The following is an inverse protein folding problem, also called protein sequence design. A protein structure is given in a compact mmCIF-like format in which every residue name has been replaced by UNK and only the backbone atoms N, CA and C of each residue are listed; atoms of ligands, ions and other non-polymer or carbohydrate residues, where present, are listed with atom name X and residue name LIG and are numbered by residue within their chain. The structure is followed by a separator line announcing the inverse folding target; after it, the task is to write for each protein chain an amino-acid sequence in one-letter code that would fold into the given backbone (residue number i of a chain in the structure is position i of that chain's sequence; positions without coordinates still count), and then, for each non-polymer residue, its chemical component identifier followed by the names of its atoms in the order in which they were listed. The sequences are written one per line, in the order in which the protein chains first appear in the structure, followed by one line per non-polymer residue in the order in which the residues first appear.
data_IF_345990895328
#
_entry.id   IF_345990895328
#
_cell.length_a   1.000
_cell.length_b   1.000
_cell.length_c   1.000
_cell.angle_alpha   90.00
_cell.angle_beta   90.00
_cell.angle_gamma   90.00
#
_symmetry.space_group_name_H-M   'P 1'
#
loop_
_entity.id
_entity.type
_entity.pdbx_description
1 polymer ?
#
# COMPACT_ATOMS: atom_id res chain seq x y z
N UNK A 1 -6.66 14.54 0.95
CA UNK A 1 -6.72 13.77 1.77
C UNK A 1 -5.31 12.87 2.33
N UNK A 2 -5.08 12.18 3.86
CA UNK A 2 -3.66 12.17 3.74
C UNK A 2 -3.67 10.69 2.59
N UNK A 3 -2.47 10.56 2.48
CA UNK A 3 -1.92 9.63 1.13
C UNK A 3 -1.49 8.35 2.05
N UNK A 4 -1.58 8.37 3.04
CA UNK A 4 -2.05 6.84 4.59
C UNK A 4 -3.11 6.20 4.17
N UNK A 5 -4.41 6.49 4.33
CA UNK A 5 -5.41 6.36 3.34
C UNK A 5 -5.55 5.87 2.27
N UNK A 6 -5.13 6.16 1.21
CA UNK A 6 -4.70 5.32 0.05
C UNK A 6 -3.69 4.02 -0.33
N UNK A 7 -2.81 4.43 1.02
CA UNK A 7 -2.22 2.96 1.15
C UNK A 7 -2.87 1.89 1.87
N UNK A 8 -3.57 2.37 3.18
CA UNK A 8 -4.68 1.21 3.61
C UNK A 8 -5.17 0.49 2.30
N UNK A 9 -6.00 1.46 1.11
CA UNK A 9 -6.94 0.87 0.39
C UNK A 9 -6.43 0.22 -0.56
N UNK A 10 -5.19 0.86 -1.05
CA UNK A 10 -4.02 -0.38 -1.95
C UNK A 10 -4.16 -2.13 -1.32
N UNK A 11 -3.69 -1.60 0.19
CA UNK A 11 -3.81 -3.06 0.85
C UNK A 11 -4.56 -4.12 0.89
N UNK A 12 -5.89 -3.28 1.12
CA UNK A 12 -7.46 -3.91 1.51
C UNK A 12 -7.58 -4.33 0.25
N UNK A 13 -7.51 -3.41 -1.21
CA UNK A 13 -8.00 -4.62 -2.40
C UNK A 13 -6.75 -5.48 -2.84
N UNK A 14 -5.92 -5.70 -2.60
CA UNK A 14 -4.82 -6.63 -3.02
C UNK A 14 -5.11 -7.73 -1.81
N UNK A 15 -5.89 -7.75 -0.51
CA UNK A 15 -6.10 -8.70 0.23
C UNK A 15 -5.20 -9.23 1.24
N UNK A 16 -4.22 -8.05 1.82
CA UNK A 16 -3.01 -8.71 2.24
C UNK A 16 -3.10 -8.07 4.16
N UNK A 17 -2.83 -8.42 4.57
CA UNK A 17 -2.38 -8.11 5.77
C UNK A 17 -1.07 -7.09 5.69
N UNK A 18 -1.00 -6.38 6.77
CA UNK A 18 0.03 -5.47 7.03
C UNK A 18 1.30 -5.90 6.78
N UNK A 19 2.07 -7.50 7.15
CA UNK A 19 3.16 -8.27 7.39
C UNK A 19 3.28 -8.71 5.80
N UNK A 20 2.07 -9.24 5.07
CA UNK A 20 1.86 -9.22 3.95
C UNK A 20 2.50 -8.47 2.88
N UNK A 21 2.21 -7.10 2.62
CA UNK A 21 1.82 -6.37 2.21
C UNK A 21 3.47 -5.78 2.93
N UNK A 22 4.00 -5.52 3.53
CA UNK A 22 5.46 -4.90 4.20
C UNK A 22 6.30 -5.88 3.52
N UNK A 23 6.33 -7.76 3.98
CA UNK A 23 7.06 -8.56 3.28
C UNK A 23 6.82 -8.09 1.57
N UNK A 24 5.91 -7.81 0.75
CA UNK A 24 5.62 -7.93 -0.64
C UNK A 24 6.62 -7.03 -1.18
N UNK A 25 6.48 -5.64 -0.47
CA UNK A 25 7.21 -4.48 -1.38
C UNK A 25 8.37 -4.30 -0.81
N UNK A 26 8.71 -5.06 0.37
CA UNK A 26 10.24 -4.83 0.95
C UNK A 26 10.02 -3.53 1.60
N UNK A 27 8.82 -3.32 2.36
CA UNK A 27 9.01 -1.82 2.75
C UNK A 27 8.92 -2.15 4.60
N UNK A 28 9.53 -1.60 6.14
CA UNK A 28 9.41 -2.19 7.05
C UNK A 28 7.91 -2.21 7.69
N UNK A 29 7.52 -3.04 8.43
CA UNK A 29 6.36 -3.07 9.46
C UNK A 29 5.84 -1.84 9.55
N UNK A 30 6.57 -1.30 10.50
CA UNK A 30 6.67 0.18 10.93
C UNK A 30 6.29 1.13 10.06
N UNK A 31 7.04 1.15 9.18
CA UNK A 31 6.98 2.37 7.87
C UNK A 31 5.34 2.45 7.03
N UNK A 32 4.99 0.96 7.34
CA UNK A 32 3.43 0.63 6.40
C UNK A 32 2.39 1.11 7.74
N UNK A 33 2.63 1.38 8.95
CA UNK A 33 1.77 1.35 10.14
C UNK A 33 2.03 3.28 10.51
N UNK A 34 3.06 3.74 10.18
CA UNK A 34 3.25 4.75 10.51
C UNK A 34 2.09 5.93 9.15
N UNK A 35 2.45 5.25 7.80
CA UNK A 35 1.47 5.89 6.86
C UNK A 35 0.26 5.93 6.85
N UNK A 36 -0.33 4.73 7.32
CA UNK A 36 -1.57 3.80 7.71
C UNK A 36 -2.28 4.98 8.37
N UNK A 37 -1.54 5.26 9.70
CA UNK A 37 -1.58 6.22 10.63
C UNK A 37 -1.30 7.93 9.87
N UNK A 38 -0.56 7.91 9.35
CA UNK A 38 -0.77 9.57 9.03
C UNK A 38 0.40 9.80 9.35
N UNK A 39 1.18 9.18 10.28
CA UNK A 39 2.48 9.93 10.99
C UNK A 39 3.33 10.12 10.09
N UNK A 40 3.64 9.63 9.30
CA UNK A 40 4.60 10.60 7.95
C UNK A 40 4.17 10.04 6.74
N UNK A 41 4.72 10.73 6.39
CA UNK A 41 3.89 11.19 4.46
C UNK A 41 4.70 10.65 3.38
N UNK A 42 4.07 9.90 2.27
CA UNK A 42 4.56 9.16 1.46
C UNK A 42 5.82 8.43 1.44
N UNK A 43 7.05 8.98 0.16
CA UNK A 43 6.48 9.83 -0.78
C UNK A 43 5.63 9.60 -2.58
N UNK A 44 5.02 10.45 -3.23
CA UNK A 44 4.11 9.93 -4.21
C UNK A 44 4.47 9.09 -4.88
N UNK A 45 6.01 9.60 -5.82
CA UNK A 45 6.15 8.56 -6.27
C UNK A 45 6.28 6.80 -5.99
N UNK A 46 6.03 6.55 -4.57
CA UNK A 46 6.50 5.37 -4.30
C UNK A 46 4.92 4.77 -4.34
N UNK A 47 3.58 5.90 -4.14
CA UNK A 47 2.44 5.06 -3.96
C UNK A 47 2.16 5.07 -5.66
N UNK A 48 2.61 5.64 -6.55
CA UNK A 48 2.17 5.87 -7.81
C UNK A 48 2.74 4.25 -8.38
N UNK A 49 3.84 3.87 -7.71
CA UNK A 49 4.99 2.79 -8.16
C UNK A 49 4.60 1.70 -7.54
N UNK A 50 3.62 1.68 -6.14
CA UNK A 50 2.91 0.36 -5.63
C UNK A 50 1.66 0.39 -6.15
N UNK A 51 1.42 0.82 -6.76
CA UNK A 51 -0.40 0.45 -7.28
C UNK A 51 -0.02 0.23 -8.53
N UNK A 52 1.02 0.59 -9.59
CA UNK A 52 1.26 -0.16 -11.04
C UNK A 52 1.80 -1.34 -10.90
N UNK A 53 2.50 -1.76 -9.90
CA UNK A 53 2.92 -2.84 -9.66
C UNK A 53 1.88 -3.98 -9.03
N UNK A 54 0.91 -3.15 -7.96
CA UNK A 54 -0.42 -4.27 -8.23
C UNK A 54 -1.19 -4.69 -9.15
N UNK A 55 -1.42 -3.35 -9.96
CA UNK A 55 -1.98 -3.78 -11.51
C UNK A 55 -1.13 -4.91 -12.10
N UNK A 56 0.26 -4.86 -12.58
CA UNK A 56 0.97 -5.72 -13.56
C UNK A 56 0.69 -7.05 -12.87
N UNK A 57 0.51 -7.00 -11.88
CA UNK A 57 0.79 -8.27 -11.14
C UNK A 57 -0.60 -9.00 -11.00
N UNK A 58 -1.82 -7.94 -11.25
CA UNK A 58 -2.74 -8.13 -11.35
C UNK A 58 -3.72 -9.00 -9.58
N UNK A 59 -2.96 -8.55 -8.77
CA UNK A 59 -3.63 -8.78 -7.53
C UNK A 59 -4.15 -7.77 -6.74
N UNK A 60 -4.56 -6.80 -7.52
CA UNK A 60 -5.64 -5.77 -7.00
C UNK A 60 -7.16 -6.61 -7.28
N UNK A 61 -7.92 -7.18 -6.92
CA UNK A 61 -9.14 -7.59 -7.26
C UNK A 61 -9.81 -6.45 -8.18
N UNK A 62 -10.06 -6.89 -9.01
CA UNK A 62 -11.27 -6.30 -9.93
C UNK A 62 -12.30 -6.34 -9.09
N UNK A 63 -13.14 -5.51 -8.99
CA UNK A 63 -14.50 -5.41 -8.18
C UNK A 63 -14.85 -5.38 -10.01
N UNK A 64 -15.79 -6.48 -10.03
CA UNK A 64 -16.63 -6.45 -11.14
C UNK A 64 -18.28 -6.73 -10.47
#
# INVERSE_FOLDING_TARGET
MGRGKEVKELREKMGMNRREFSNYYGIPYRTVQDWEAEKRELPEYLLRLMKYRAEIERKVKNES
#
